data_IF_988449166828
#
_entry.id   IF_988449166828
#
_cell.length_a   1.000
_cell.length_b   1.000
_cell.length_c   1.000
_cell.angle_alpha   90.00
_cell.angle_beta   90.00
_cell.angle_gamma   90.00
#
_symmetry.space_group_name_H-M   'P 1'
#
loop_
_entity.id
_entity.type
_entity.pdbx_description
1 polymer ?
#
# COMPACT_ATOMS: atom_id res chain seq x y z
N UNK A 1 19.46 12.64 -8.36
CA UNK A 1 19.62 11.15 -7.82
C UNK A 1 18.15 10.72 -7.58
N UNK A 2 17.54 9.87 -8.45
CA UNK A 2 16.42 9.35 -7.89
C UNK A 2 15.84 8.92 -7.38
N UNK A 3 14.78 9.58 -6.27
CA UNK A 3 14.57 8.93 -4.67
C UNK A 3 14.15 7.24 -5.24
N UNK A 4 14.77 6.62 -4.58
CA UNK A 4 14.16 5.54 -3.96
C UNK A 4 13.53 5.23 -2.99
N UNK A 5 11.96 5.39 -4.41
CA UNK A 5 10.79 5.15 -3.24
C UNK A 5 10.70 3.63 -3.15
N UNK A 6 10.24 3.13 -1.71
CA UNK A 6 10.06 1.97 -1.65
C UNK A 6 8.58 1.05 -2.00
N UNK A 7 7.13 1.97 -2.68
CA UNK A 7 6.29 1.59 -3.54
C UNK A 7 5.88 2.87 -3.89
N UNK A 8 5.13 2.35 -4.90
CA UNK A 8 4.33 3.66 -5.98
C UNK A 8 2.53 3.03 -6.25
N UNK A 9 1.88 4.13 -6.20
CA UNK A 9 0.29 3.66 -6.16
C UNK A 9 -0.21 5.31 -6.93
N UNK A 10 -1.52 5.40 -7.24
CA UNK A 10 -2.07 6.53 -7.41
C UNK A 10 -3.15 7.10 -6.38
N UNK A 11 -2.91 6.92 -5.29
CA UNK A 11 -4.27 7.44 -4.49
C UNK A 11 -3.26 8.19 -3.25
N UNK A 12 -2.65 7.49 -2.29
CA UNK A 12 -2.12 7.37 -1.08
C UNK A 12 -1.49 9.05 -1.42
N UNK A 13 -0.67 9.39 -2.32
CA UNK A 13 -0.61 11.24 -1.96
C UNK A 13 -1.94 11.89 -2.38
N UNK A 14 -2.62 11.84 -2.89
CA UNK A 14 -4.09 12.90 -2.93
C UNK A 14 -4.50 12.26 -1.40
N UNK A 15 -4.99 11.74 -1.11
CA UNK A 15 -5.33 10.96 0.20
C UNK A 15 -4.71 11.77 1.07
N UNK A 16 -3.39 11.86 1.11
CA UNK A 16 -2.66 12.72 2.37
C UNK A 16 -2.72 14.08 2.13
N UNK A 17 -3.01 14.47 0.78
CA UNK A 17 -2.99 16.15 0.43
C UNK A 17 -3.91 16.73 1.43
N UNK A 18 -5.14 16.10 1.04
CA UNK A 18 -6.67 16.16 1.56
C UNK A 18 -6.56 15.82 3.23
N UNK A 19 -6.32 14.85 3.81
CA UNK A 19 -6.06 14.80 5.26
C UNK A 19 -5.11 16.30 5.59
N UNK A 20 -4.15 16.34 5.05
CA UNK A 20 -3.19 17.83 5.47
C UNK A 20 -3.86 19.17 5.59
N UNK A 21 -5.28 18.88 4.60
CA UNK A 21 -5.76 20.44 4.07
C UNK A 21 -6.71 20.54 5.34
N UNK A 22 -6.79 19.48 6.21
CA UNK A 22 -7.69 19.39 7.52
C UNK A 22 -7.40 19.20 8.55
N UNK A 23 -5.93 18.89 8.61
CA UNK A 23 -5.35 18.83 10.36
C UNK A 23 -5.77 17.48 10.77
N UNK A 24 -6.05 16.30 10.20
CA UNK A 24 -6.04 15.29 10.34
C UNK A 24 -4.64 14.35 10.07
N UNK A 25 -4.34 13.29 11.30
CA UNK A 25 -3.51 12.34 10.87
C UNK A 25 -3.88 11.29 10.11
N UNK A 26 -2.65 11.43 8.95
CA UNK A 26 -3.53 9.96 7.80
C UNK A 26 -1.77 8.92 7.56
N UNK A 27 -2.68 7.47 7.62
CA UNK A 27 -1.76 6.44 7.48
C UNK A 27 -2.10 5.36 5.97
N UNK A 28 -1.42 5.62 5.10
CA UNK A 28 -1.60 4.53 4.11
C UNK A 28 -0.98 3.14 4.21
N UNK A 29 -1.64 1.97 4.38
CA UNK A 29 -1.38 0.85 4.28
C UNK A 29 -1.36 0.18 3.32
N UNK A 30 -0.20 -0.13 2.45
CA UNK A 30 -0.65 -1.00 1.11
C UNK A 30 0.12 -2.42 0.76
N UNK A 31 -0.38 -3.00 0.28
CA UNK A 31 0.23 -4.21 0.09
C UNK A 31 1.00 -4.71 -1.35
N UNK A 32 1.92 -4.99 -1.51
CA UNK A 32 2.70 -5.13 -3.30
C UNK A 32 2.14 -5.87 -3.95
N UNK A 33 1.42 -5.48 -5.10
CA UNK A 33 0.76 -6.90 -6.26
C UNK A 33 1.80 -7.01 -7.69
N UNK A 34 3.02 -6.30 -7.08
CA UNK A 34 3.78 -6.13 -8.57
C UNK A 34 4.83 -4.99 -8.48
N UNK A 35 6.26 -5.86 -8.93
CA UNK A 35 8.11 -5.11 -8.94
C UNK A 35 8.17 -5.91 -8.73
N UNK A 36 9.85 -5.22 -8.33
CA UNK A 36 10.87 -6.07 -8.24
C UNK A 36 10.73 -7.31 -7.16
N UNK A 37 11.63 -8.30 -7.18
CA UNK A 37 11.32 -9.54 -5.98
C UNK A 37 10.12 -9.99 -5.91
N UNK A 38 9.68 -10.49 -7.38
CA UNK A 38 8.64 -11.37 -7.71
C UNK A 38 8.93 -12.85 -7.17
N UNK A 39 8.72 -13.82 -6.40
CA UNK A 39 9.22 -14.94 -5.70
C UNK A 39 9.02 -16.16 -7.34
N UNK A 40 7.68 -15.73 -7.82
CA UNK A 40 7.50 -16.60 -9.21
C UNK A 40 8.08 -16.00 -10.36
N UNK A 41 8.37 -14.97 -10.52
CA UNK A 41 9.14 -14.39 -11.43
C UNK A 41 7.88 -14.62 -13.05
N UNK A 42 6.86 -13.38 -12.62
CA UNK A 42 5.92 -13.79 -13.77
C UNK A 42 6.27 -12.81 -14.56
N UNK A 43 5.83 -12.44 -15.66
CA UNK A 43 5.63 -11.51 -16.70
C UNK A 43 5.64 -10.02 -15.17
N UNK A 44 5.83 -8.88 -15.65
CA UNK A 44 5.69 -7.72 -14.80
C UNK A 44 4.69 -6.99 -15.03
N UNK A 45 3.78 -6.28 -14.98
CA UNK A 45 2.95 -5.78 -14.50
C UNK A 45 2.21 -5.56 -15.88
N UNK A 46 0.90 -6.28 -16.26
CA UNK A 46 -0.17 -6.31 -15.49
C UNK A 46 -0.34 -7.47 -14.97
N UNK A 47 0.17 -8.45 -15.26
CA UNK A 47 0.46 -9.99 -15.30
C UNK A 47 0.62 -10.06 -13.68
N UNK A 48 1.81 -9.77 -13.00
CA UNK A 48 2.06 -10.20 -11.56
C UNK A 48 0.89 -9.20 -10.80
N UNK A 49 0.22 -7.98 -11.00
CA UNK A 49 -0.38 -7.41 -10.54
C UNK A 49 -2.07 -8.05 -10.29
N UNK A 50 -2.50 -8.84 -11.50
CA UNK A 50 -3.71 -9.62 -11.63
C UNK A 50 -3.36 -11.16 -10.85
N UNK A 51 -1.96 -11.37 -10.73
CA UNK A 51 -1.88 -12.66 -9.56
C UNK A 51 -2.09 -12.63 -8.27
N UNK A 52 -1.52 -11.29 -7.74
CA UNK A 52 -1.10 -10.94 -6.70
C UNK A 52 -2.25 -10.11 -6.04
N UNK A 53 -2.95 -9.09 -7.01
CA UNK A 53 -3.63 -8.21 -6.07
C UNK A 53 -4.56 -8.54 -5.01
N UNK A 54 -5.44 -10.00 -5.03
CA UNK A 54 -5.77 -10.27 -3.79
C UNK A 54 -5.23 -10.92 -2.41
N UNK A 55 -4.00 -11.12 -2.60
CA UNK A 55 -3.53 -11.18 -1.39
C UNK A 55 -2.62 -9.91 -1.25
N UNK A 56 -2.34 -9.10 -1.87
CA UNK A 56 -1.64 -7.57 -1.50
C UNK A 56 -2.92 -7.36 -0.72
N UNK A 57 -4.28 -7.14 -1.61
CA UNK A 57 -5.74 -6.28 -0.56
C UNK A 57 -5.77 -7.19 0.71
N UNK A 58 -5.86 -8.74 0.64
CA UNK A 58 -5.87 -9.25 1.69
C UNK A 58 -4.80 -8.90 3.03
N UNK A 59 -3.08 -8.86 2.91
CA UNK A 59 -2.37 -8.37 3.64
C UNK A 59 -2.91 -7.04 4.06
N UNK A 60 -2.68 -6.19 3.22
CA UNK A 60 -3.15 -4.77 3.58
C UNK A 60 -4.19 -4.59 4.52
N UNK A 61 -5.31 -5.24 4.47
CA UNK A 61 -6.73 -5.71 5.12
C UNK A 61 -6.12 -5.74 6.84
N UNK A 62 -4.97 -7.00 7.11
CA UNK A 62 -4.91 -8.07 7.90
C UNK A 62 -4.54 -7.15 8.67
N UNK A 63 -2.98 -6.22 8.12
CA UNK A 63 -2.64 -5.37 9.19
C UNK A 63 -3.29 -3.92 9.43
N UNK A 64 -4.50 -3.02 8.50
CA UNK A 64 -5.01 -2.06 9.04
C UNK A 64 -5.76 -3.05 10.30
N UNK A 65 -6.41 -4.09 9.92
CA UNK A 65 -7.12 -4.35 11.05
C UNK A 65 -6.32 -4.62 12.37
N UNK A 66 -5.10 -5.51 12.36
CA UNK A 66 -4.41 -5.63 13.47
C UNK A 66 -3.81 -3.82 14.13
N UNK A 67 -3.76 -2.87 13.16
CA UNK A 67 -3.62 -1.56 13.58
C UNK A 67 -4.66 -1.26 14.50
N UNK A 68 -6.10 -1.09 14.02
CA UNK A 68 -6.59 -0.53 14.30
C UNK A 68 -7.23 -1.67 15.87
N UNK A 69 -7.22 -2.57 16.08
CA UNK A 69 -7.32 -3.76 17.39
C UNK A 69 -6.02 -2.85 18.39
N UNK A 70 -4.78 -2.47 17.96
CA UNK A 70 -3.60 -2.16 18.90
C UNK A 70 -3.58 -0.96 19.19
N UNK A 71 -4.39 0.06 18.11
CA UNK A 71 -4.57 1.58 18.04
C UNK A 71 -5.26 2.07 19.03
N UNK A 72 -4.35 2.60 20.79
CA UNK A 72 -5.35 2.96 21.70
C UNK A 72 -5.72 4.44 21.25
N UNK A 73 -6.21 4.50 19.82
CA UNK A 73 -6.44 6.00 19.97
C UNK A 73 -6.94 7.12 20.42
N UNK A 74 -6.66 8.23 20.64
CA UNK A 74 -6.88 9.19 21.65
C UNK A 74 -6.68 8.91 23.11
#
# INVERSE_FOLDING_TARGET
MNPIYDAMDNETAAAQAVADAHGVPFLGIRGISDGQGDPLRLPPFPVSFFFYKQIAASNAARVTAAFMQSWKGM
#
